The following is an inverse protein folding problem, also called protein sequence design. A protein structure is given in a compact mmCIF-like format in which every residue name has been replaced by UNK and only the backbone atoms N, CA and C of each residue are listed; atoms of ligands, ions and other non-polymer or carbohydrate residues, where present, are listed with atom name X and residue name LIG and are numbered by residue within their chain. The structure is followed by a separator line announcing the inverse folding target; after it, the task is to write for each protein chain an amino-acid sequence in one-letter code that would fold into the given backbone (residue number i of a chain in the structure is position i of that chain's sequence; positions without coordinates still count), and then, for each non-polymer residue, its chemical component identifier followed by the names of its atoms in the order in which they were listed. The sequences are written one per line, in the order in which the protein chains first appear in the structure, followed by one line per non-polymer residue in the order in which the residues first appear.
data_IF_031193311562
#
_entry.id   IF_031193311562
#
_cell.length_a   1.000
_cell.length_b   1.000
_cell.length_c   1.000
_cell.angle_alpha   90.00
_cell.angle_beta   90.00
_cell.angle_gamma   90.00
#
_symmetry.space_group_name_H-M   'P 1'
#
loop_
_entity.id
_entity.type
_entity.pdbx_description
1 polymer ?
#
# COMPACT_ATOMS: atom_id res chain seq x y z
N UNK A 1 19.02 6.79 -20.81
CA UNK A 1 17.83 6.62 -19.96
C UNK A 1 18.32 5.56 -18.32
N UNK A 2 18.11 6.44 -17.36
CA UNK A 2 18.71 5.55 -16.30
C UNK A 2 17.45 4.58 -15.67
N UNK A 3 17.64 3.35 -15.61
CA UNK A 3 16.70 2.61 -15.66
C UNK A 3 17.52 2.32 -13.70
N UNK A 4 16.30 2.68 -13.21
CA UNK A 4 16.70 2.69 -11.34
C UNK A 4 16.98 1.24 -11.04
N UNK A 5 17.90 1.35 -10.83
CA UNK A 5 18.10 -0.09 -10.01
C UNK A 5 17.75 0.02 -8.85
N UNK A 6 17.08 -1.21 -8.68
CA UNK A 6 15.76 -1.73 -7.49
C UNK A 6 16.69 -1.98 -6.69
N UNK A 7 17.94 -1.84 -6.29
CA UNK A 7 18.93 -2.19 -5.14
C UNK A 7 19.48 -1.14 -4.44
N UNK A 8 18.82 0.49 -4.16
CA UNK A 8 19.19 1.42 -3.73
C UNK A 8 17.91 1.41 -3.03
N UNK A 9 16.96 1.17 -2.47
CA UNK A 9 15.71 1.43 -1.82
C UNK A 9 15.79 0.19 -0.59
N UNK A 10 17.00 0.86 0.57
CA UNK A 10 16.85 0.48 1.39
C UNK A 10 16.35 0.02 2.79
N UNK A 11 14.84 0.23 2.38
CA UNK A 11 13.39 0.09 2.67
C UNK A 11 12.79 -1.32 2.51
N UNK A 12 13.32 -2.35 3.38
CA UNK A 12 12.97 -3.67 2.64
C UNK A 12 11.20 -3.59 2.56
N UNK A 13 11.06 -4.08 1.39
CA UNK A 13 9.89 -5.23 0.67
C UNK A 13 10.35 -6.50 1.49
N UNK A 14 9.83 -6.76 2.33
CA UNK A 14 10.35 -7.76 3.07
C UNK A 14 9.26 -9.05 2.33
N UNK A 15 8.75 -9.26 0.85
CA UNK A 15 8.52 -10.43 -0.03
C UNK A 15 6.86 -10.36 0.58
N UNK A 16 6.30 -11.05 -0.33
CA UNK A 16 4.45 -11.68 -0.17
C UNK A 16 4.39 -12.76 0.87
N UNK A 17 3.64 -12.09 1.84
CA UNK A 17 2.99 -12.72 2.78
C UNK A 17 1.77 -13.64 2.54
N UNK A 18 1.11 -14.71 3.31
CA UNK A 18 -0.18 -14.97 3.21
C UNK A 18 -0.84 -14.90 4.04
N UNK A 19 -2.21 -13.74 4.04
CA UNK A 19 -2.89 -13.25 4.47
C UNK A 19 -3.50 -14.04 5.78
N UNK A 20 -2.84 -14.41 6.75
CA UNK A 20 -3.22 -14.90 7.86
C UNK A 20 -2.92 -14.84 9.09
N UNK A 21 -2.98 -14.91 10.54
CA UNK A 21 -2.47 -13.77 11.39
C UNK A 21 -1.87 -14.05 11.96
N UNK A 22 -0.74 -14.75 11.77
CA UNK A 22 0.39 -15.40 12.28
C UNK A 22 1.67 -14.11 11.70
N UNK A 23 1.02 -14.17 9.95
CA UNK A 23 2.17 -13.15 9.30
C UNK A 23 1.79 -11.71 9.57
N UNK A 24 0.62 -11.62 10.24
CA UNK A 24 0.20 -10.21 10.57
C UNK A 24 0.85 -9.61 11.80
N UNK A 25 1.19 -10.52 12.45
CA UNK A 25 1.60 -10.59 13.92
C UNK A 25 3.39 -10.02 13.70
N UNK A 26 4.37 -10.62 12.54
CA UNK A 26 5.55 -10.36 12.69
C UNK A 26 6.00 -8.76 11.53
N UNK A 27 4.80 -8.22 11.37
CA UNK A 27 4.74 -7.15 10.46
C UNK A 27 5.24 -6.04 11.75
N UNK A 28 6.16 -4.98 11.29
CA UNK A 28 6.58 -4.37 11.99
C UNK A 28 5.89 -2.77 12.56
N UNK A 29 5.59 -2.58 13.61
CA UNK A 29 4.50 -1.36 13.65
C UNK A 29 5.64 0.07 13.48
N UNK A 30 5.22 0.25 11.78
CA UNK A 30 6.17 1.43 11.43
C UNK A 30 5.47 2.61 10.51
N UNK A 31 5.49 3.25 9.89
CA UNK A 31 5.45 3.82 8.71
C UNK A 31 5.62 3.00 7.31
N UNK A 32 4.86 2.98 6.12
CA UNK A 32 4.37 2.73 4.99
C UNK A 32 3.22 2.77 4.45
N UNK A 33 3.58 1.66 3.04
CA UNK A 33 2.31 1.13 2.35
C UNK A 33 2.41 -0.10 2.32
N UNK A 34 1.50 -0.41 2.38
CA UNK A 34 0.84 -1.70 1.71
C UNK A 34 -0.04 -2.22 0.71
N UNK A 35 0.51 -3.73 0.14
CA UNK A 35 -0.75 -4.01 -0.84
C UNK A 35 -1.54 -5.07 -0.15
N UNK A 36 -2.45 -5.09 -1.02
CA UNK A 36 -3.75 -6.52 -0.62
C UNK A 36 -3.17 -7.14 -1.83
N UNK A 37 -3.22 -8.63 -2.39
CA UNK A 37 -3.64 -9.19 -3.47
C UNK A 37 -4.40 -10.30 -3.42
N UNK A 38 -4.91 -10.53 -4.11
CA UNK A 38 -5.65 -12.17 -4.84
C UNK A 38 -4.97 -13.15 -4.65
N UNK A 39 -5.71 -14.66 -4.93
CA UNK A 39 -4.75 -15.87 -4.83
C UNK A 39 -4.12 -16.07 -6.36
N UNK A 40 -4.27 -14.80 -6.99
CA UNK A 40 -3.28 -15.01 -8.83
C UNK A 40 -2.02 -13.55 -7.94
N UNK A 41 -2.04 -12.84 -6.85
CA UNK A 41 -0.62 -12.42 -6.61
C UNK A 41 -1.24 -10.80 -7.06
N UNK A 42 -2.64 -10.64 -7.81
CA UNK A 42 -2.49 -9.50 -8.65
C UNK A 42 -2.93 -8.48 -7.34
N UNK A 43 -2.68 -7.18 -7.03
CA UNK A 43 -2.79 -6.53 -6.50
C UNK A 43 -4.13 -5.93 -6.77
N UNK A 44 -5.19 -5.72 -5.39
CA UNK A 44 -6.50 -5.41 -5.41
C UNK A 44 -6.73 -4.31 -4.42
N UNK A 45 -6.07 -3.90 -3.42
CA UNK A 45 -5.73 -2.88 -2.41
C UNK A 45 -4.33 -2.48 -1.94
N UNK A 46 -4.60 -1.12 -2.29
CA UNK A 46 -3.32 -0.13 -1.92
C UNK A 46 -3.58 0.69 -0.59
N UNK A 47 -2.75 0.81 0.03
CA UNK A 47 -3.15 2.49 1.33
C UNK A 47 -1.61 2.67 1.88
N UNK A 48 -1.63 3.62 2.62
CA UNK A 48 -0.23 4.20 3.40
C UNK A 48 -1.13 3.85 4.89
N UNK A 49 -0.13 3.52 5.64
CA UNK A 49 0.29 3.68 6.89
C UNK A 49 1.49 4.72 7.36
N UNK A 50 0.59 5.49 8.42
CA UNK A 50 1.37 6.47 9.33
C UNK A 50 2.46 5.34 10.09
N UNK A 51 3.72 6.26 10.86
CA UNK A 51 4.96 5.94 11.68
C UNK A 51 4.03 5.20 12.95
N UNK A 52 3.78 3.71 12.87
CA UNK A 52 3.37 2.58 14.17
C UNK A 52 2.00 2.49 13.91
N UNK A 53 1.91 2.26 12.63
CA UNK A 53 0.11 1.86 12.34
C UNK A 53 -0.28 0.69 11.50
N UNK A 54 1.15 0.34 10.40
CA UNK A 54 1.26 -0.57 9.39
C UNK A 54 0.81 -1.52 10.11
N UNK A 55 1.35 -2.42 10.76
CA UNK A 55 0.56 -3.81 11.74
C UNK A 55 -0.77 -3.58 11.78
N UNK A 56 -1.02 -2.19 12.37
CA UNK A 56 -2.60 -2.03 13.06
C UNK A 56 -3.62 -2.15 11.43
N UNK A 57 -2.88 -1.74 10.95
CA UNK A 57 -4.34 -0.99 9.68
C UNK A 57 -4.52 -2.79 8.83
N UNK A 58 -3.36 -3.08 8.78
CA UNK A 58 -3.35 -4.71 8.54
C UNK A 58 -4.31 -5.64 9.20
N UNK A 59 -4.15 -5.40 10.16
CA UNK A 59 -5.15 -6.19 10.77
C UNK A 59 -6.49 -6.04 11.42
N UNK A 60 -6.75 -4.62 11.31
CA UNK A 60 -7.96 -3.71 11.53
C UNK A 60 -8.70 -4.76 9.87
N UNK A 61 -8.14 -4.37 8.74
CA UNK A 61 -8.05 -5.11 7.41
C UNK A 61 -8.84 -6.61 7.55
N UNK A 62 -7.98 -7.12 8.13
CA UNK A 62 -8.16 -8.61 8.23
C UNK A 62 -9.32 -9.04 9.08
N UNK A 63 -9.53 -8.38 10.30
CA UNK A 63 -10.21 -8.71 11.02
C UNK A 63 -11.57 -8.20 10.80
N UNK A 64 -11.87 -7.02 9.71
CA UNK A 64 -13.01 -6.73 9.35
C UNK A 64 -13.50 -7.66 7.85
N UNK A 65 -12.75 -7.99 7.49
CA UNK A 65 -12.65 -8.66 6.02
C UNK A 65 -13.51 -7.85 4.93
N UNK A 66 -13.09 -6.75 5.31
CA UNK A 66 -13.77 -5.39 4.38
C UNK A 66 -13.28 -5.39 2.88
N UNK A 67 -12.09 -5.42 2.72
CA UNK A 67 -11.86 -6.24 1.21
C UNK A 67 -11.67 -7.78 1.02
N UNK A 68 -12.61 -8.03 0.00
CA UNK A 68 -12.49 -9.39 -0.33
C UNK A 68 -11.44 -10.21 -0.85
N UNK A 69 -11.33 -11.48 -1.12
CA UNK A 69 -10.67 -12.37 -2.10
C UNK A 69 -9.13 -12.10 -1.48
N UNK A 70 -8.79 -11.43 -0.22
CA UNK A 70 -7.55 -11.50 0.06
C UNK A 70 -6.94 -12.50 0.02
N UNK A 71 -5.57 -13.20 -0.55
CA UNK A 71 -4.69 -14.24 -0.08
C UNK A 71 -3.27 -13.82 0.12
N UNK A 72 -2.72 -12.54 0.10
CA UNK A 72 -1.60 -12.27 0.04
C UNK A 72 -1.27 -10.76 0.78
N UNK A 73 -0.69 -10.56 0.94
CA UNK A 73 -0.30 -9.00 1.72
C UNK A 73 1.58 -8.80 1.32
N UNK A 74 1.71 -7.69 1.21
CA UNK A 74 2.91 -7.10 1.10
C UNK A 74 2.83 -5.95 1.52
N UNK A 75 4.61 -5.16 2.36
CA UNK A 75 4.25 -4.04 2.77
C UNK A 75 5.93 -3.66 2.33
N UNK A 76 6.05 -2.10 2.04
CA UNK A 76 6.98 -1.16 2.26
C UNK A 76 7.43 -0.17 2.81
N UNK A 77 7.92 -0.33 3.99
CA UNK A 77 8.18 0.59 5.03
C UNK A 77 9.13 2.01 4.56
N UNK A 78 8.07 3.17 4.80
CA UNK A 78 9.21 4.34 4.42
C UNK A 78 9.69 5.41 5.80
N UNK A 79 9.89 6.51 5.20
CA UNK A 79 11.00 7.31 6.29
C UNK A 79 9.77 7.99 6.89
N UNK A 80 8.93 8.59 6.00
CA UNK A 80 8.15 9.46 6.80
C UNK A 80 6.97 9.68 5.89
N UNK A 81 5.66 10.44 6.64
CA UNK A 81 4.33 10.15 5.73
C UNK A 81 3.88 10.95 4.42
N UNK A 82 4.88 12.37 4.18
CA UNK A 82 5.65 12.49 2.61
C UNK A 82 5.48 11.55 1.36
N UNK A 83 6.88 10.43 2.01
CA UNK A 83 7.61 9.93 1.01
C UNK A 83 6.24 8.22 1.13
N UNK A 84 5.23 7.74 2.34
CA UNK A 84 4.43 7.16 2.00
C UNK A 84 3.28 7.67 0.84
N UNK A 85 2.90 8.98 1.00
CA UNK A 85 1.73 9.34 0.33
C UNK A 85 2.41 9.44 -1.73
N UNK A 86 3.20 10.22 -1.92
CA UNK A 86 4.22 9.65 -2.90
C UNK A 86 4.00 8.14 -3.30
N UNK A 87 5.14 6.97 -2.68
CA UNK A 87 5.22 5.68 -3.39
C UNK A 87 3.15 4.84 -3.55
N UNK A 88 2.63 5.72 -2.35
CA UNK A 88 0.92 4.94 -2.57
C UNK A 88 0.85 5.60 -4.11
N UNK A 89 0.84 6.70 -3.90
CA UNK A 89 0.00 7.60 -5.09
C UNK A 89 0.73 6.95 -6.52
N UNK A 90 1.55 6.81 -6.74
CA UNK A 90 2.61 5.88 -7.07
C UNK A 90 1.95 4.88 -7.89
N UNK A 91 1.80 3.79 -6.96
CA UNK A 91 1.65 2.46 -7.07
C UNK A 91 0.39 1.94 -7.62
N UNK A 92 -0.69 3.20 -6.93
CA UNK A 92 -2.10 3.20 -7.46
C UNK A 92 -2.07 3.51 -8.87
N UNK A 93 -1.60 4.17 -9.30
CA UNK A 93 -1.65 4.94 -11.19
C UNK A 93 -1.22 3.84 -11.85
N UNK A 94 -0.27 2.94 -11.19
CA UNK A 94 0.80 1.81 -12.06
C UNK A 94 -0.13 0.44 -11.71
N UNK A 95 -0.51 0.26 -10.62
CA UNK A 95 -1.13 -0.82 -10.75
C UNK A 95 -3.07 -1.16 -11.09
N UNK A 96 -3.69 0.25 -10.78
CA UNK A 96 -4.76 0.78 -10.80
C UNK A 96 -5.49 -0.89 -10.15
N UNK A 97 -5.41 -1.00 -8.87
CA UNK A 97 -6.18 -1.92 -8.35
C UNK A 97 -7.88 -1.68 -7.89
N UNK A 98 -8.57 -2.33 -8.21
CA UNK A 98 -9.48 -2.50 -8.40
C UNK A 98 -10.67 -2.27 -6.80
N UNK A 99 -9.91 -2.30 -5.57
CA UNK A 99 -10.45 -1.50 -4.28
C UNK A 99 -10.41 0.01 -3.94
N UNK A 100 -9.14 0.14 -4.89
CA UNK A 100 -9.46 1.80 -4.66
C UNK A 100 -9.37 2.28 -5.60
N UNK A 101 -10.89 3.29 -4.79
CA UNK A 101 -11.77 4.11 -5.36
C UNK A 101 -10.73 5.13 -5.87
N UNK A 102 -10.53 5.28 -7.17
CA UNK A 102 -10.00 6.08 -8.17
C UNK A 102 -10.65 7.75 -7.66
N UNK A 103 -10.05 8.59 -7.16
CA UNK A 103 -10.71 9.72 -7.16
C UNK A 103 -11.15 10.23 -8.42
N UNK A 104 -12.72 9.86 -8.52
CA UNK A 104 -13.29 10.24 -10.01
C UNK A 104 -12.49 11.75 -10.09
N UNK A 105 -12.41 11.94 -11.29
CA UNK A 105 -11.54 13.26 -11.88
C UNK A 105 -12.82 14.11 -12.04
N UNK A 106 -13.99 14.10 -11.16
CA UNK A 106 -15.45 15.22 -11.44
C UNK A 106 -14.78 16.37 -10.89
N UNK A 107 -13.43 16.17 -9.82
CA UNK A 107 -12.72 17.64 -9.14
C UNK A 107 -12.23 18.04 -10.18
N UNK A 108 -12.94 19.13 -10.40
CA UNK A 108 -12.75 20.06 -11.38
C UNK A 108 -11.11 21.08 -10.87
N UNK A 109 -10.55 21.03 -11.65
CA UNK A 109 -8.69 21.95 -11.25
C UNK A 109 -9.83 23.26 -11.20
N UNK A 110 -9.62 23.91 -9.91
CA UNK A 110 -10.49 25.34 -9.84
C UNK A 110 -8.70 25.80 -10.25
N UNK A 111 -8.59 26.46 -11.28
CA UNK A 111 -7.47 27.27 -11.54
C UNK A 111 -7.12 28.57 -10.12
N UNK A 112 -6.55 28.75 -9.44
CA UNK A 112 -6.48 29.73 -8.98
C UNK A 112 -6.68 31.06 -9.52
N UNK A 113 -7.75 31.36 -9.88
CA UNK A 113 -7.85 33.47 -10.13
C UNK A 113 -6.58 34.12 -9.64
N UNK A 114 -5.66 34.45 -10.33
CA UNK A 114 -4.90 35.73 -10.02
C UNK A 114 -5.34 37.14 -10.95
#
# INVERSE_FOLDING_TARGET
MHQLDRSEFEGGSQGIFWWVPWELTNVPAVGGVYCLRDINQTIVYIAGAKPGELREKLNKHFKKNDIPDVYYFDWYQTSNEYETDVVKQEWIAEFKPKHNIQPDNSGKLEKPSF
#
